data_IF_608125216102
#
_entry.id   IF_608125216102
#
_cell.length_a   1.000
_cell.length_b   1.000
_cell.length_c   1.000
_cell.angle_alpha   90.00
_cell.angle_beta   90.00
_cell.angle_gamma   90.00
#
_symmetry.space_group_name_H-M   'P 1'
#
loop_
_entity.id
_entity.type
_entity.pdbx_description
1 polymer ?
#
# COMPACT_ATOMS: atom_id res chain seq x y z
N UNK A 1 16.10 6.42 -20.57
CA UNK A 1 15.86 6.32 -19.17
C UNK A 1 15.63 7.15 -18.40
N UNK A 2 15.95 8.36 -18.18
CA UNK A 2 16.16 9.89 -17.86
C UNK A 2 14.26 10.42 -17.42
N UNK A 3 13.57 10.29 -18.81
CA UNK A 3 12.08 11.26 -19.08
C UNK A 3 11.28 10.89 -17.96
N UNK A 4 11.42 9.39 -17.15
CA UNK A 4 10.50 9.06 -16.70
C UNK A 4 10.36 9.15 -15.51
N UNK A 5 11.81 9.79 -14.85
CA UNK A 5 12.24 10.04 -13.50
C UNK A 5 11.58 11.07 -13.05
N UNK A 6 11.65 11.74 -14.23
CA UNK A 6 11.37 13.67 -14.24
C UNK A 6 9.69 13.62 -14.17
N UNK A 7 8.84 13.13 -14.94
CA UNK A 7 7.53 12.66 -14.70
C UNK A 7 6.84 12.20 -13.73
N UNK A 8 7.75 11.30 -12.65
CA UNK A 8 7.07 11.00 -11.60
C UNK A 8 7.04 11.51 -10.44
N UNK A 9 7.46 13.27 -10.82
CA UNK A 9 7.22 13.97 -9.22
C UNK A 9 5.93 14.46 -9.90
N UNK A 10 5.34 14.74 -10.85
CA UNK A 10 3.99 15.79 -11.16
C UNK A 10 2.87 14.74 -11.05
N UNK A 11 2.87 13.69 -11.07
CA UNK A 11 2.20 12.40 -11.95
C UNK A 11 1.63 11.35 -10.11
N UNK A 12 0.53 11.64 -9.95
CA UNK A 12 0.04 10.66 -8.89
C UNK A 12 0.38 9.07 -9.64
N UNK A 13 1.45 8.59 -8.96
CA UNK A 13 1.47 7.39 -8.55
C UNK A 13 0.88 6.32 -7.68
N UNK A 14 -0.01 5.23 -8.12
CA UNK A 14 -1.05 4.68 -7.57
C UNK A 14 -0.13 3.34 -7.64
N UNK A 15 0.15 2.38 -6.63
CA UNK A 15 0.71 1.07 -6.47
C UNK A 15 -0.55 0.24 -6.42
N UNK A 16 -1.37 -0.52 -6.68
CA UNK A 16 -2.59 -1.50 -6.50
C UNK A 16 -1.38 -3.03 -6.53
N UNK A 17 -1.06 -4.06 -6.06
CA UNK A 17 -0.08 -4.94 -6.47
C UNK A 17 -1.09 -5.97 -6.21
N UNK A 18 -1.66 -6.32 -7.70
CA UNK A 18 -3.00 -7.41 -7.49
C UNK A 18 -2.39 -8.74 -7.76
N UNK A 19 -1.44 -8.99 -7.67
CA UNK A 19 -0.50 -10.24 -8.40
C UNK A 19 -0.21 -11.15 -6.80
N UNK A 20 0.64 -10.20 -6.01
CA UNK A 20 1.35 -10.85 -5.14
C UNK A 20 1.89 -10.43 -4.06
N UNK A 21 1.94 -10.55 -2.63
CA UNK A 21 2.98 -9.90 -1.87
C UNK A 21 4.21 -9.60 -2.07
N UNK A 22 4.49 -11.16 -2.48
CA UNK A 22 6.13 -10.93 -2.96
C UNK A 22 6.45 -9.56 -4.52
N UNK A 23 5.43 -10.18 -5.55
CA UNK A 23 5.41 -9.36 -6.52
C UNK A 23 5.92 -7.89 -6.20
N UNK A 24 4.98 -7.41 -5.08
CA UNK A 24 4.60 -6.24 -4.73
C UNK A 24 6.05 -5.79 -4.02
N UNK A 25 6.87 -6.07 -3.30
CA UNK A 25 7.66 -5.93 -2.85
C UNK A 25 9.05 -5.76 -3.46
N UNK A 26 8.97 -7.05 -4.88
CA UNK A 26 10.28 -6.87 -5.20
C UNK A 26 10.44 -5.40 -6.35
N UNK A 27 9.00 -5.06 -6.78
CA UNK A 27 8.60 -3.47 -7.13
C UNK A 27 9.39 -2.83 -6.31
N UNK A 28 9.05 -2.77 -4.91
CA UNK A 28 9.21 -1.34 -3.91
C UNK A 28 10.86 -1.76 -3.11
N UNK A 29 11.35 -2.50 -4.06
CA UNK A 29 13.13 -2.83 -3.55
C UNK A 29 14.03 -2.53 -4.92
N UNK A 30 13.20 -2.51 -5.80
CA UNK A 30 14.02 -2.05 -7.23
C UNK A 30 14.40 -0.39 -7.02
N UNK A 31 15.52 -0.14 -7.62
CA UNK A 31 15.99 1.10 -7.63
C UNK A 31 14.47 2.02 -7.90
N UNK A 32 13.85 1.91 -8.83
CA UNK A 32 12.73 2.67 -9.07
C UNK A 32 11.81 2.61 -7.92
N UNK A 33 11.54 1.81 -7.55
CA UNK A 33 10.38 1.70 -6.70
C UNK A 33 11.23 2.51 -5.11
N UNK A 34 12.50 2.38 -4.73
CA UNK A 34 13.11 3.05 -4.08
C UNK A 34 13.10 4.33 -4.04
N UNK A 35 13.02 4.98 -5.27
CA UNK A 35 13.13 6.48 -5.46
C UNK A 35 11.36 7.16 -4.89
N UNK A 36 10.56 5.89 -5.10
CA UNK A 36 9.36 6.08 -4.15
C UNK A 36 8.56 6.37 -2.93
N UNK A 37 9.85 6.13 -1.88
CA UNK A 37 9.74 5.76 -0.61
C UNK A 37 9.43 7.23 -0.55
N UNK A 38 8.67 7.02 1.16
CA UNK A 38 7.84 8.73 1.64
C UNK A 38 7.42 9.94 0.61
N UNK A 39 7.92 9.32 -0.92
CA UNK A 39 7.48 10.61 -2.11
C UNK A 39 5.49 11.01 -1.71
N UNK A 40 5.27 12.01 -1.69
CA UNK A 40 3.53 12.33 -1.30
C UNK A 40 2.75 12.31 -2.48
N UNK A 41 3.18 11.98 -3.75
CA UNK A 41 3.06 11.61 -4.79
C UNK A 41 2.51 10.04 -5.13
N UNK A 42 3.26 9.16 -4.02
CA UNK A 42 3.01 7.74 -3.94
C UNK A 42 2.40 7.13 -3.22
N UNK A 43 1.34 6.43 -3.48
CA UNK A 43 -0.16 5.69 -2.55
C UNK A 43 0.38 4.47 -2.62
N UNK A 44 -0.06 3.62 -2.09
CA UNK A 44 -0.31 2.02 -1.88
C UNK A 44 -1.66 1.54 -1.49
N UNK A 45 -2.24 1.41 -2.73
CA UNK A 45 -3.97 0.42 -2.40
C UNK A 45 -3.45 -1.32 -2.37
N UNK A 46 -4.66 -1.97 -1.44
CA UNK A 46 -4.21 -2.87 -1.28
C UNK A 46 -5.59 -4.02 -0.46
N UNK A 47 -5.66 -4.98 -1.28
CA UNK A 47 -7.03 -5.99 -0.30
C UNK A 47 -6.53 -6.49 0.88
N UNK A 48 -7.46 -6.81 1.52
CA UNK A 48 -6.48 -7.73 2.53
C UNK A 48 -6.76 -9.27 2.50
N UNK A 49 -7.45 -9.62 1.17
CA UNK A 49 -7.95 -11.03 1.10
C UNK A 49 -6.83 -11.15 -0.15
N UNK A 50 -6.10 -12.20 0.24
CA UNK A 50 -5.72 -12.79 -1.52
C UNK A 50 -5.79 -14.04 -1.75
N UNK A 51 -6.59 -14.98 -2.13
CA UNK A 51 -6.97 -16.06 -2.31
C UNK A 51 -5.50 -17.15 -2.73
N UNK A 52 -4.82 -16.67 -3.55
CA UNK A 52 -3.30 -17.00 -3.65
C UNK A 52 -2.22 -16.92 -2.88
N UNK A 53 -2.64 -16.14 -1.53
CA UNK A 53 -1.56 -16.04 -0.50
C UNK A 53 -1.87 -16.97 0.55
N UNK A 54 -0.45 -17.34 1.77
CA UNK A 54 -1.27 -18.16 2.78
C UNK A 54 -0.48 -17.44 3.69
N UNK A 55 -1.57 -17.06 4.72
CA UNK A 55 -2.79 -17.17 4.61
C UNK A 55 -3.83 -16.04 4.21
N UNK A 56 -4.34 -16.53 3.32
CA UNK A 56 -5.21 -15.85 2.42
C UNK A 56 -5.76 -14.44 3.11
N UNK A 57 -6.74 -14.76 4.59
CA UNK A 57 -7.35 -13.49 5.06
C UNK A 57 -6.62 -12.60 5.29
N UNK A 58 -5.24 -12.48 5.25
CA UNK A 58 -4.45 -11.09 6.05
C UNK A 58 -2.92 -10.92 5.38
N UNK A 59 -3.17 -10.88 4.29
CA UNK A 59 -1.70 -10.72 2.91
C UNK A 59 -1.97 -9.27 2.71
N UNK A 60 -2.93 -8.51 2.54
CA UNK A 60 -2.95 -6.87 2.91
C UNK A 60 -2.07 -6.65 4.47
N UNK A 61 -2.48 -6.75 5.41
CA UNK A 61 -1.52 -6.80 6.59
C UNK A 61 -0.32 -7.49 6.63
N UNK A 62 0.26 -8.40 5.81
CA UNK A 62 1.13 -9.17 6.16
C UNK A 62 2.23 -8.20 5.33
N UNK A 63 1.22 -7.75 3.76
CA UNK A 63 2.10 -6.95 3.01
C UNK A 63 2.46 -5.55 3.67
N UNK A 64 1.38 -5.19 4.00
CA UNK A 64 1.78 -3.32 5.08
C UNK A 64 2.98 -3.28 5.89
N UNK A 65 3.18 -4.55 6.81
CA UNK A 65 4.16 -4.86 8.00
C UNK A 65 5.64 -4.76 6.68
N UNK A 66 5.43 -5.57 5.62
CA UNK A 66 6.85 -5.53 5.19
C UNK A 66 7.13 -4.45 4.40
N UNK A 67 5.95 -3.59 3.89
CA UNK A 67 6.17 -2.26 3.25
C UNK A 67 6.95 -1.32 4.42
N UNK A 68 6.19 -1.44 5.32
CA UNK A 68 6.90 -0.43 6.61
C UNK A 68 8.36 -0.99 7.21
N UNK A 69 8.71 -2.14 6.77
CA UNK A 69 10.16 -2.72 6.90
C UNK A 69 11.25 -2.19 5.75
N UNK A 70 10.54 -1.99 4.89
CA UNK A 70 11.70 -1.72 3.95
C UNK A 70 11.63 0.05 4.54
N UNK A 71 11.05 0.75 5.16
CA UNK A 71 11.16 2.51 5.20
C UNK A 71 9.91 2.86 4.62
N UNK A 72 9.05 2.77 3.99
CA UNK A 72 7.53 3.32 3.12
C UNK A 72 7.04 3.91 4.24
N UNK A 73 6.51 4.76 4.24
CA UNK A 73 5.51 5.72 5.43
C UNK A 73 4.74 6.36 4.81
N UNK A 74 4.66 6.08 3.38
CA UNK A 74 3.73 6.50 2.56
C UNK A 74 1.90 6.78 2.98
N UNK A 75 1.25 6.88 2.38
CA UNK A 75 -0.25 7.03 2.53
C UNK A 75 -0.65 5.42 1.87
N UNK A 76 -1.22 4.53 3.06
CA UNK A 76 -1.60 2.96 2.43
C UNK A 76 -3.37 2.89 2.92
N UNK A 77 -4.17 2.27 1.92
CA UNK A 77 -5.27 1.99 2.35
C UNK A 77 -5.42 0.58 1.57
N UNK A 78 -6.19 0.36 2.51
CA UNK A 78 -6.76 -1.23 2.73
C UNK A 78 -8.12 -1.09 2.38
N UNK A 79 -8.58 -2.03 1.05
CA UNK A 79 -9.96 -1.53 0.31
C UNK A 79 -10.53 -3.11 0.89
N UNK A 80 -11.54 -2.86 1.92
CA UNK A 80 -11.96 -4.53 1.92
C UNK A 80 -13.50 -4.22 2.49
N UNK A 81 -14.12 -5.60 2.08
CA UNK A 81 -15.34 -5.62 3.01
C UNK A 81 -15.86 -5.81 4.26
N UNK A 82 -14.80 -5.93 4.98
CA UNK A 82 -14.92 -6.36 6.75
C UNK A 82 -13.52 -5.20 7.04
N UNK A 83 -13.84 -4.09 7.52
CA UNK A 83 -13.26 -3.17 7.51
C UNK A 83 -12.74 -3.22 9.43
N UNK A 84 -13.68 -4.09 10.49
CA UNK A 84 -13.19 -4.15 11.58
C UNK A 84 -12.39 -5.48 11.54
N UNK A 85 -12.46 -6.68 10.88
CA UNK A 85 -11.33 -7.26 10.57
C UNK A 85 -9.67 -7.59 10.19
N UNK A 86 -10.50 -6.00 8.90
CA UNK A 86 -8.90 -5.91 8.32
C UNK A 86 -8.35 -5.05 9.34
N UNK A 87 -8.95 -3.66 10.36
CA UNK A 87 -7.75 -3.48 11.40
C UNK A 87 -7.35 -4.18 12.36
N UNK A 88 -7.90 -5.53 12.83
CA UNK A 88 -8.02 -6.52 13.46
C UNK A 88 -6.58 -7.24 13.33
N UNK A 89 -6.40 -7.51 12.04
CA UNK A 89 -5.33 -7.83 11.32
C UNK A 89 -4.22 -6.97 11.50
N UNK A 90 -4.77 -5.82 10.54
CA UNK A 90 -3.22 -4.80 10.72
C UNK A 90 -2.71 -4.77 12.15
N UNK A 91 -3.29 -4.46 13.42
CA UNK A 91 -3.08 -4.30 14.90
C UNK A 91 -2.17 -5.35 14.80
N UNK A 92 -2.60 -6.73 14.49
CA UNK A 92 -1.96 -7.70 14.86
C UNK A 92 -0.06 -8.21 14.32
N UNK A 93 -0.16 -7.42 12.65
CA UNK A 93 1.06 -7.61 12.46
C UNK A 93 1.62 -6.50 12.09
N UNK A 94 0.90 -5.18 12.10
CA UNK A 94 2.04 -4.00 12.09
C UNK A 94 1.92 -3.43 13.50
N UNK A 95 3.76 -3.07 13.69
CA UNK A 95 4.01 -2.72 14.98
C UNK A 95 3.39 -1.09 15.12
N UNK A 96 2.47 -0.90 16.15
CA UNK A 96 1.68 0.53 17.01
C UNK A 96 2.90 1.48 16.46
N UNK A 97 3.79 1.49 16.32
CA UNK A 97 5.35 3.15 15.68
C UNK A 97 4.83 2.49 14.26
N UNK A 98 4.72 2.13 14.06
CA UNK A 98 4.54 1.94 12.09
C UNK A 98 2.99 2.10 11.42
N UNK A 99 2.03 2.35 12.32
CA UNK A 99 0.85 2.31 11.66
C UNK A 99 -0.38 3.53 11.13
N UNK A 100 0.94 5.04 11.37
CA UNK A 100 0.94 5.88 10.31
C UNK A 100 0.91 5.87 9.13
N UNK A 101 0.04 6.54 8.41
CA UNK A 101 -0.92 6.49 7.06
C UNK A 101 -1.44 5.57 6.58
N UNK A 102 -1.88 4.47 8.03
CA UNK A 102 -2.80 3.10 7.18
C UNK A 102 -4.42 3.59 7.31
N UNK A 103 -4.92 3.61 6.33
CA UNK A 103 -6.81 3.63 6.33
C UNK A 103 -6.87 2.84 5.29
N UNK A 104 -8.08 1.90 6.33
CA UNK A 104 -8.85 0.88 6.29
C UNK A 104 -10.44 1.50 5.68
N UNK A 105 -11.08 0.89 4.56
CA UNK A 105 -12.21 1.30 4.23
C UNK A 105 -13.12 -0.09 3.24
N UNK A 106 -14.38 -0.28 2.76
CA UNK A 106 -15.46 -1.01 2.53
C UNK A 106 -15.98 0.68 1.30
N UNK A 107 -16.02 1.78 1.62
CA UNK A 107 -16.69 2.56 0.72
C UNK A 107 -15.89 3.12 -0.44
N UNK A 108 -16.35 3.14 -1.90
CA UNK A 108 -15.72 3.39 -2.65
C UNK A 108 -15.49 4.79 -2.73
N UNK A 109 -16.18 6.11 -2.44
CA UNK A 109 -15.86 7.01 -2.63
C UNK A 109 -14.48 7.58 -1.58
N UNK A 110 -14.57 7.01 -0.66
CA UNK A 110 -12.92 6.83 0.39
C UNK A 110 -11.87 6.60 -0.63
N UNK A 111 -12.46 4.97 -1.26
CA UNK A 111 -11.07 5.01 -2.40
C UNK A 111 -11.02 5.72 -3.73
N UNK A 112 -11.77 6.16 -4.01
CA UNK A 112 -12.03 7.32 -5.31
C UNK A 112 -11.23 8.42 -4.60
N UNK A 113 -11.38 8.99 -3.68
CA UNK A 113 -10.46 10.24 -2.96
C UNK A 113 -9.50 9.81 -2.79
N UNK A 114 -9.00 8.50 -1.97
CA UNK A 114 -7.59 8.50 -2.09
C UNK A 114 -6.68 8.39 -3.11
N UNK A 115 -7.13 7.66 -4.79
CA UNK A 115 -6.33 7.82 -5.68
C UNK A 115 -6.53 9.03 -6.56
N UNK A 116 -7.09 10.34 -6.24
CA UNK A 116 -7.77 11.65 -7.20
C UNK A 116 -7.17 12.16 -6.24
N UNK A 117 -5.96 12.32 -5.46
CA UNK A 117 -5.48 12.95 -4.50
C UNK A 117 -4.97 14.37 -4.92
N UNK A 118 -4.80 15.53 -4.32
CA UNK A 118 -3.78 16.65 -5.23
C UNK A 118 -2.79 16.72 -3.72
N UNK A 119 -1.98 17.12 -4.15
CA UNK A 119 -0.77 17.33 -3.43
C UNK A 119 -0.42 19.09 -2.86
#
# INVERSE_FOLDING_TARGET
MEKASTLGTEVNVHFIPKASTESALVFLRCDFGQRLENQPTFRIVTDMTRDEEIPPENAGARLLAAIRNLGFNNHCLVFTMNEQKAWEQVNALVPSSKRQNIFVTSELPVLENFINFII
#
